data_IF_055391703414
#
_entry.id   IF_055391703414
#
_cell.length_a   1.000
_cell.length_b   1.000
_cell.length_c   1.000
_cell.angle_alpha   90.00
_cell.angle_beta   90.00
_cell.angle_gamma   90.00
#
_symmetry.space_group_name_H-M   'P 1'
#
loop_
_entity.id
_entity.type
_entity.pdbx_description
1 polymer ?
#
# COMPACT_ATOMS: atom_id res chain seq x y z
N UNK A 1 6.46 -16.16 -23.57
CA UNK A 1 4.96 -15.42 -22.97
C UNK A 1 6.30 -15.08 -21.74
N UNK A 2 6.03 -13.91 -21.24
CA UNK A 2 6.38 -13.66 -19.99
C UNK A 2 5.64 -14.22 -18.79
N UNK A 3 5.98 -15.47 -17.86
CA UNK A 3 5.45 -15.72 -17.26
C UNK A 3 5.37 -14.76 -15.76
N UNK A 4 3.91 -13.80 -16.06
CA UNK A 4 3.56 -13.28 -14.97
C UNK A 4 3.31 -13.92 -14.36
N UNK A 5 3.85 -14.28 -13.19
CA UNK A 5 4.01 -14.60 -11.58
C UNK A 5 2.60 -13.77 -11.07
N UNK A 6 1.93 -14.83 -10.28
CA UNK A 6 0.51 -14.79 -10.37
C UNK A 6 0.60 -13.67 -9.21
N UNK A 7 0.17 -12.45 -9.07
CA UNK A 7 0.39 -11.07 -8.15
C UNK A 7 -0.65 -12.18 -7.26
N UNK A 8 0.08 -11.73 -5.59
CA UNK A 8 -0.87 -12.43 -5.02
C UNK A 8 -2.42 -11.41 -4.85
N UNK A 9 -3.47 -12.30 -4.74
CA UNK A 9 -4.69 -11.32 -4.54
C UNK A 9 -4.52 -9.99 -3.49
N UNK A 10 -4.73 -9.52 -4.04
CA UNK A 10 -5.04 -7.93 -2.52
C UNK A 10 -5.33 -8.52 -1.49
N UNK A 11 -4.51 -9.07 -0.52
CA UNK A 11 -4.66 -9.24 1.22
C UNK A 11 -6.06 -8.78 1.85
N UNK A 12 -6.77 -9.13 2.46
CA UNK A 12 -8.15 -8.09 2.75
C UNK A 12 -7.49 -7.59 4.23
N UNK A 13 -6.13 -8.33 3.99
CA UNK A 13 -5.51 -7.79 5.35
C UNK A 13 -3.81 -7.55 5.50
N UNK A 14 -3.37 -6.83 4.39
CA UNK A 14 -1.99 -6.94 4.31
C UNK A 14 -1.09 -6.45 5.88
N UNK A 15 -0.17 -7.06 5.81
CA UNK A 15 0.61 -6.54 7.76
C UNK A 15 1.28 -5.54 7.07
N UNK A 16 1.18 -4.59 8.06
CA UNK A 16 1.85 -3.25 7.99
C UNK A 16 3.52 -3.59 8.02
N UNK A 17 4.54 -3.48 7.80
CA UNK A 17 6.55 -3.54 7.61
C UNK A 17 6.90 -2.68 8.58
N UNK A 18 7.17 -2.47 9.68
CA UNK A 18 7.76 -1.73 10.38
C UNK A 18 9.11 -0.96 9.50
N UNK A 19 9.52 0.23 9.87
CA UNK A 19 10.29 0.83 9.26
C UNK A 19 11.48 1.27 10.40
N UNK A 20 12.25 0.40 10.71
CA UNK A 20 13.65 0.43 11.55
C UNK A 20 14.44 1.57 11.34
N UNK A 21 15.10 2.45 10.10
CA UNK A 21 15.56 3.56 10.12
C UNK A 21 15.32 4.63 10.36
N UNK A 22 13.53 4.30 10.25
CA UNK A 22 12.90 6.19 10.13
C UNK A 22 11.60 6.16 11.36
N UNK A 23 12.18 7.29 12.25
CA UNK A 23 10.72 7.83 13.46
C UNK A 23 10.33 9.26 12.77
N UNK A 24 8.92 9.68 13.08
CA UNK A 24 8.95 10.83 13.48
C UNK A 24 8.03 11.12 14.99
N UNK A 25 8.43 12.27 15.19
CA UNK A 25 8.37 12.40 16.22
C UNK A 25 8.40 11.44 17.58
N UNK A 26 9.61 10.75 17.58
CA UNK A 26 10.40 9.75 18.14
C UNK A 26 8.76 8.25 18.04
N UNK A 27 8.23 8.21 17.12
CA UNK A 27 7.46 7.01 16.91
C UNK A 27 7.92 6.30 15.94
N UNK A 28 8.00 4.92 15.95
CA UNK A 28 8.06 4.29 15.02
C UNK A 28 7.41 4.21 13.63
N UNK A 29 7.67 4.36 12.64
CA UNK A 29 6.80 4.30 11.45
C UNK A 29 6.58 2.95 10.73
N UNK A 30 5.44 2.83 10.07
CA UNK A 30 4.92 1.52 8.81
C UNK A 30 4.50 1.88 7.99
N UNK A 31 5.25 0.98 6.89
CA UNK A 31 4.74 0.76 5.77
C UNK A 31 3.52 -0.06 4.91
N UNK A 32 2.83 0.14 4.19
CA UNK A 32 1.98 -1.16 4.15
C UNK A 32 2.87 -1.91 2.24
N UNK A 33 3.18 -3.52 2.58
CA UNK A 33 3.55 -4.18 1.68
C UNK A 33 2.58 -4.12 0.18
N UNK A 34 1.28 -3.95 0.50
CA UNK A 34 0.33 -4.06 -0.43
C UNK A 34 -0.76 -3.02 -0.04
N UNK A 35 -2.23 -3.00 -1.14
CA UNK A 35 -2.99 -2.59 -1.03
C UNK A 35 -3.58 -2.89 0.60
N UNK A 36 -4.16 -2.00 1.34
CA UNK A 36 -5.35 -2.33 2.31
C UNK A 36 -6.79 -1.83 1.68
N UNK A 37 -7.97 -2.81 1.15
CA UNK A 37 -9.17 -2.42 1.28
C UNK A 37 -9.48 -2.32 2.20
N UNK A 38 -10.48 -1.37 2.68
CA UNK A 38 -11.59 -1.44 3.26
C UNK A 38 -13.16 -0.83 3.03
N UNK A 39 -14.13 -1.69 3.46
CA UNK A 39 -15.59 -1.08 3.23
C UNK A 39 -16.47 -0.52 4.43
N UNK A 40 -16.84 0.46 4.54
CA UNK A 40 -17.09 0.51 5.83
C UNK A 40 -18.66 0.18 5.19
N UNK A 41 -19.68 -0.29 6.23
CA UNK A 41 -20.68 -0.88 6.04
C UNK A 41 -21.68 0.19 6.35
N UNK A 42 -22.03 1.17 7.29
CA UNK A 42 -22.94 2.25 7.32
C UNK A 42 -22.96 2.96 5.86
N UNK A 43 -21.40 4.04 5.82
CA UNK A 43 -21.55 4.57 4.51
C UNK A 43 -21.27 4.17 3.67
N UNK A 44 -21.12 2.79 3.00
CA UNK A 44 -21.11 2.23 1.75
C UNK A 44 -19.80 2.54 1.40
N UNK A 45 -18.91 3.40 1.90
CA UNK A 45 -17.79 3.72 0.99
C UNK A 45 -16.65 2.92 1.39
N UNK A 46 -15.92 2.44 0.29
CA UNK A 46 -14.41 1.78 -0.09
C UNK A 46 -13.70 2.82 0.08
N UNK A 47 -12.46 2.39 0.88
CA UNK A 47 -10.98 2.80 1.43
C UNK A 47 -10.25 2.05 0.89
N UNK A 48 -9.68 2.25 -0.13
CA UNK A 48 -8.54 1.33 -0.52
C UNK A 48 -7.26 2.18 -0.15
N UNK A 49 -6.55 1.72 0.83
CA UNK A 49 -5.03 2.78 1.30
C UNK A 49 -3.88 1.78 0.61
N UNK A 50 -3.23 2.59 -0.05
CA UNK A 50 -2.26 2.64 -1.13
C UNK A 50 -1.50 1.69 -0.27
N UNK A 51 -0.27 0.80 -1.57
CA UNK A 51 0.90 0.27 -0.79
C UNK A 51 1.93 1.06 -1.20
N UNK A 52 2.94 1.19 0.44
CA UNK A 52 3.66 1.85 0.47
C UNK A 52 3.47 3.55 0.95
N UNK A 53 1.95 2.95 1.35
CA UNK A 53 1.66 4.64 2.31
C UNK A 53 2.32 4.59 3.96
N UNK A 54 3.01 5.55 3.97
CA UNK A 54 3.54 5.58 5.70
C UNK A 54 2.77 6.24 6.86
N UNK A 55 1.87 5.09 7.95
CA UNK A 55 1.60 5.27 8.98
C UNK A 55 2.36 5.66 10.31
N UNK A 56 1.97 6.78 11.14
CA UNK A 56 2.37 6.92 12.31
C UNK A 56 1.50 6.02 13.64
N UNK A 57 0.98 5.24 13.57
CA UNK A 57 -0.44 5.05 14.26
C UNK A 57 -0.84 6.17 15.22
N UNK A 58 -0.84 7.41 14.73
CA UNK A 58 -0.78 8.68 15.83
C UNK A 58 -2.75 8.48 15.86
N UNK A 59 -3.47 7.72 15.53
CA UNK A 59 -4.54 7.59 15.76
C UNK A 59 -4.73 6.87 17.57
N UNK A 60 -4.08 5.76 17.91
CA UNK A 60 -3.62 5.02 19.17
C UNK A 60 -3.17 5.93 19.94
N UNK A 61 -3.85 5.95 21.12
CA UNK A 61 -3.50 6.20 22.40
C UNK A 61 -1.99 6.10 22.93
N UNK A 62 -1.53 7.00 23.33
CA UNK A 62 0.16 7.03 23.97
C UNK A 62 0.56 5.80 24.55
N UNK A 63 -0.71 5.85 25.70
CA UNK A 63 -0.10 4.67 26.81
C UNK A 63 -0.72 3.14 25.47
N UNK A 64 -1.20 3.06 24.75
CA UNK A 64 -0.92 1.59 23.35
C UNK A 64 0.36 1.71 22.94
N UNK A 65 0.77 3.13 22.30
CA UNK A 65 2.09 2.81 21.28
C UNK A 65 2.75 2.03 21.74
N UNK A 66 3.08 1.35 23.13
CA UNK A 66 3.79 0.63 23.19
C UNK A 66 3.78 -0.63 23.02
N UNK A 67 2.65 -1.30 23.21
CA UNK A 67 1.81 -2.65 23.08
C UNK A 67 0.95 -2.78 22.07
N UNK A 68 0.76 -1.97 21.09
CA UNK A 68 -0.04 -2.21 19.88
C UNK A 68 1.03 -3.21 19.10
N UNK A 69 0.17 -4.15 18.92
CA UNK A 69 0.43 -5.38 17.99
C UNK A 69 -0.05 -4.55 16.83
N UNK A 70 1.35 -4.31 16.13
CA UNK A 70 1.20 -3.90 14.50
C UNK A 70 0.19 -4.68 14.09
N UNK A 71 -0.28 -5.86 13.99
CA UNK A 71 -1.13 -7.18 13.59
C UNK A 71 -1.91 -6.48 14.46
N UNK A 72 -2.51 -6.04 14.89
CA UNK A 72 -3.26 -5.99 16.18
C UNK A 72 -4.52 -4.97 15.37
N UNK A 73 -5.84 -5.55 15.52
CA UNK A 73 -7.33 -4.67 15.30
C UNK A 73 -7.30 -3.24 15.43
N UNK A 74 -6.50 -2.40 16.30
CA UNK A 74 -6.79 -1.13 16.63
C UNK A 74 -5.48 -0.68 15.65
N UNK A 75 -4.34 -1.24 15.13
CA UNK A 75 -3.06 -0.52 14.08
C UNK A 75 -3.79 -0.67 12.63
N UNK A 76 -4.96 -1.60 12.72
CA UNK A 76 -5.52 -1.63 11.12
C UNK A 76 -6.53 -0.59 10.93
N UNK A 77 -7.50 -1.00 12.01
CA UNK A 77 -8.61 0.52 12.21
C UNK A 77 -7.56 1.97 12.06
N UNK A 78 -6.45 2.04 12.54
CA UNK A 78 -5.29 3.70 12.77
C UNK A 78 -4.75 3.51 11.03
N UNK A 79 -4.79 2.75 10.39
CA UNK A 79 -4.13 2.65 9.25
C UNK A 79 -5.07 3.10 8.18
N UNK A 80 -6.70 3.07 8.35
CA UNK A 80 -7.73 3.67 7.28
C UNK A 80 -7.93 4.98 8.26
N UNK A 81 -7.54 5.13 9.17
CA UNK A 81 -7.73 6.23 9.69
C UNK A 81 -6.90 7.85 9.38
N UNK A 82 -6.03 7.60 9.38
CA UNK A 82 -4.43 7.87 9.22
C UNK A 82 -4.75 8.31 7.62
N UNK A 83 -4.95 7.50 6.83
CA UNK A 83 -5.15 7.69 5.24
C UNK A 83 -6.28 8.90 4.83
N UNK A 84 -7.10 8.32 5.72
CA UNK A 84 -8.95 9.62 5.53
C UNK A 84 -8.02 10.92 5.95
N UNK A 85 -7.28 10.97 7.15
CA UNK A 85 -6.73 12.14 7.72
C UNK A 85 -6.20 12.83 6.77
N UNK A 86 -5.03 12.04 5.96
CA UNK A 86 -3.86 12.62 5.02
C UNK A 86 -4.66 13.06 4.00
N UNK A 87 -5.30 12.75 3.41
CA UNK A 87 -6.20 13.10 2.40
C UNK A 87 -6.91 14.46 2.42
N UNK A 88 -7.29 14.45 3.82
CA UNK A 88 -7.67 15.77 4.45
C UNK A 88 -8.88 16.70 3.53
N UNK A 89 -10.37 15.85 3.32
CA UNK A 89 -11.15 15.60 2.69
C UNK A 89 -12.30 16.94 3.39
N UNK A 90 -11.99 17.90 3.02
CA UNK A 90 -13.03 19.54 3.71
C UNK A 90 -14.25 18.77 4.30
N UNK A 91 -14.32 19.39 5.67
CA UNK A 91 -15.65 18.62 6.40
C UNK A 91 -15.96 17.24 6.62
N UNK A 92 -14.59 16.67 6.54
CA UNK A 92 -14.87 15.18 6.26
C UNK A 92 -14.04 14.82 7.35
N UNK A 93 -13.95 15.44 8.27
CA UNK A 93 -13.03 15.37 9.57
C UNK A 93 -13.51 13.94 10.37
N UNK A 94 -14.98 14.34 10.90
CA UNK A 94 -16.23 13.68 11.79
C UNK A 94 -16.39 12.18 11.11
N UNK A 95 -16.22 12.28 9.83
CA UNK A 95 -16.82 11.30 9.35
C UNK A 95 -15.25 10.07 9.32
N UNK A 96 -14.11 10.54 9.04
CA UNK A 96 -12.84 9.56 9.24
C UNK A 96 -12.74 8.86 10.56
N UNK A 97 -13.61 9.76 11.73
CA UNK A 97 -13.07 9.30 13.17
C UNK A 97 -14.51 8.90 13.37
N UNK A 98 -15.79 8.58 12.94
CA UNK A 98 -16.41 7.73 12.53
C UNK A 98 -16.59 6.70 12.16
N UNK A 99 -15.31 6.07 11.00
CA UNK A 99 -14.95 5.60 10.35
C UNK A 99 -14.34 4.50 11.09
N UNK A 100 -13.28 5.23 11.89
CA UNK A 100 -12.33 4.46 12.52
C UNK A 100 -12.97 3.57 14.07
N UNK A 101 -13.86 4.28 14.57
CA UNK A 101 -14.72 3.51 15.26
C UNK A 101 -15.70 2.15 15.00
N UNK A 102 -16.07 2.13 13.62
CA UNK A 102 -16.31 1.51 12.91
C UNK A 102 -15.71 0.31 12.47
N UNK A 103 -14.60 0.84 11.98
CA UNK A 103 -13.19 -0.02 11.90
C UNK A 103 -13.01 -0.97 13.07
N UNK A 104 -12.81 -0.07 13.87
CA UNK A 104 -12.52 -0.72 15.43
C UNK A 104 -13.25 -1.79 15.43
N UNK A 105 -14.51 -1.59 15.59
CA UNK A 105 -15.59 -2.30 16.48
C UNK A 105 -15.46 -3.56 15.37
N UNK A 106 -15.73 -3.24 14.07
CA UNK A 106 -15.38 -4.47 12.95
C UNK A 106 -14.18 -5.52 12.94
N UNK A 107 -13.07 -5.13 13.43
CA UNK A 107 -11.75 -5.90 13.64
C UNK A 107 -11.72 -6.46 14.88
N UNK A 108 -12.31 -6.18 15.84
CA UNK A 108 -13.29 -6.74 16.84
C UNK A 108 -12.37 -6.30 18.63
N UNK A 109 -11.98 -4.40 17.96
CA UNK A 109 -11.74 -3.61 19.73
C UNK A 109 -12.60 -4.03 20.68
N UNK A 110 -12.53 -4.46 21.89
CA UNK A 110 -13.98 -4.23 22.32
C UNK A 110 -14.21 -2.89 22.37
N UNK A 111 -15.86 -2.41 22.80
CA UNK A 111 -16.32 -1.05 22.43
C UNK A 111 -15.67 -0.27 23.54
N UNK A 112 -15.53 -0.23 24.40
CA UNK A 112 -15.03 0.40 25.56
C UNK A 112 -14.14 0.94 25.02
N UNK A 113 -12.79 0.06 24.71
CA UNK A 113 -11.37 0.53 24.14
C UNK A 113 -11.57 1.55 23.09
N UNK A 114 -12.49 1.06 22.12
CA UNK A 114 -12.60 1.94 20.51
C UNK A 114 -13.34 3.30 21.19
N UNK A 115 -14.23 3.04 21.78
CA UNK A 115 -14.69 4.32 22.12
C UNK A 115 -14.05 5.57 22.84
N UNK A 116 -12.95 5.29 23.71
CA UNK A 116 -11.87 5.72 24.26
C UNK A 116 -11.30 6.10 23.11
N UNK A 117 -10.34 5.35 22.27
CA UNK A 117 -9.37 6.09 20.81
C UNK A 117 -10.54 6.95 20.44
N UNK A 118 -11.64 7.04 20.06
CA UNK A 118 -12.50 7.60 18.98
C UNK A 118 -12.69 9.07 19.80
N UNK A 119 -12.64 9.10 21.42
CA UNK A 119 -12.98 10.21 22.41
C UNK A 119 -11.70 11.19 22.05
N UNK A 120 -10.74 10.11 21.93
CA UNK A 120 -9.14 11.10 22.18
C UNK A 120 -8.55 11.42 20.36
N UNK A 121 -9.31 10.99 19.67
CA UNK A 121 -9.26 11.58 18.23
C UNK A 121 -9.99 12.69 17.74
N UNK A 122 -11.13 12.38 18.06
CA UNK A 122 -12.09 13.43 18.08
C UNK A 122 -11.61 15.11 18.97
N UNK A 123 -10.98 14.53 20.13
CA UNK A 123 -10.58 16.18 20.80
C UNK A 123 -9.30 16.28 20.11
N UNK A 124 -8.24 15.42 19.83
CA UNK A 124 -6.72 16.07 19.57
C UNK A 124 -6.27 15.86 18.30
N UNK A 125 -7.38 15.31 17.12
CA UNK A 125 -6.95 15.25 15.78
C UNK A 125 -7.15 16.20 14.99
N UNK A 126 -7.50 17.61 15.21
CA UNK A 126 -7.85 18.59 14.85
C UNK A 126 -6.62 19.23 13.83
N UNK A 127 -5.38 19.11 14.84
CA UNK A 127 -4.06 19.57 14.37
C UNK A 127 -2.78 18.82 13.11
N UNK A 128 -3.56 17.83 13.19
CA UNK A 128 -3.19 16.16 12.31
C UNK A 128 -4.03 16.18 11.05
N UNK A 129 -4.99 16.88 10.83
CA UNK A 129 -6.06 16.79 9.48
C UNK A 129 -5.63 17.58 8.49
N UNK A 130 -4.93 16.82 7.51
CA UNK A 130 -4.68 17.31 6.29
C UNK A 130 -3.57 17.85 6.06
N UNK A 131 -2.61 17.49 7.17
CA UNK A 131 -0.75 17.79 7.05
C UNK A 131 -0.15 17.49 5.54
N UNK A 132 0.34 18.43 4.99
CA UNK A 132 1.25 17.77 3.85
C UNK A 132 2.31 16.92 4.25
N UNK A 133 3.12 17.00 5.71
CA UNK A 133 3.85 15.95 6.01
C UNK A 133 3.30 14.57 6.17
N UNK A 134 2.10 14.23 6.38
CA UNK A 134 1.54 12.82 5.91
C UNK A 134 1.68 12.20 4.46
N UNK A 135 1.88 12.99 3.80
CA UNK A 135 1.68 12.75 2.26
C UNK A 135 2.98 11.91 2.01
N UNK A 136 3.39 10.28 2.65
CA UNK A 136 4.75 10.10 2.40
C UNK A 136 4.54 8.39 2.04
N UNK A 137 5.69 8.03 0.93
CA UNK A 137 5.56 6.61 0.72
C UNK A 137 6.80 6.22 0.76
N UNK A 138 7.21 5.13 1.21
CA UNK A 138 8.27 4.36 1.76
C UNK A 138 8.29 2.88 1.27
N UNK A 139 8.99 2.69 0.09
CA UNK A 139 9.33 0.88 0.12
C UNK A 139 9.80 0.30 0.74
N UNK A 140 9.39 -0.65 1.73
CA UNK A 140 10.06 -1.56 2.89
C UNK A 140 11.33 -2.33 2.21
N UNK A 141 11.12 -2.45 1.05
CA UNK A 141 12.68 -2.83 0.45
C UNK A 141 13.82 -1.86 0.39
N UNK A 142 14.02 -0.61 0.16
CA UNK A 142 14.42 0.86 -0.16
C UNK A 142 14.09 1.65 0.82
N UNK A 143 14.49 1.49 2.13
CA UNK A 143 13.92 2.22 3.28
C UNK A 143 15.14 3.86 3.16
N UNK A 144 16.29 3.81 2.72
CA UNK A 144 17.14 4.69 2.53
C UNK A 144 16.68 5.53 1.37
N UNK A 145 16.03 5.47 0.62
CA UNK A 145 15.57 6.17 -0.20
C UNK A 145 14.18 7.10 -0.47
N UNK A 146 14.48 8.28 0.17
CA UNK A 146 12.94 9.02 -0.22
C UNK A 146 12.47 8.93 -1.61
N UNK A 147 11.09 8.30 -2.01
CA UNK A 147 10.44 7.74 -2.94
C UNK A 147 9.50 9.49 -3.49
N UNK A 148 9.05 9.97 -4.43
CA UNK A 148 8.18 10.45 -4.70
C UNK A 148 6.63 9.66 -5.07
N UNK A 149 5.51 10.75 -4.29
CA UNK A 149 4.28 9.92 -4.37
C UNK A 149 3.97 9.36 -5.80
N UNK A 150 3.82 7.95 -5.44
CA UNK A 150 3.66 6.79 -6.73
C UNK A 150 2.54 7.42 -7.54
N UNK A 151 1.33 8.51 -7.09
CA UNK A 151 0.57 9.12 -8.08
C UNK A 151 -0.24 10.29 -7.23
N UNK A 152 -0.83 11.28 -8.05
CA UNK A 152 -1.30 12.46 -7.33
C UNK A 152 -2.37 12.47 -6.20
N UNK A 153 -2.20 13.14 -5.53
CA UNK A 153 -3.04 13.00 -4.40
C UNK A 153 -4.69 13.06 -4.42
N UNK A 154 -5.64 12.13 -3.96
CA UNK A 154 -6.63 12.30 -4.46
C UNK A 154 -7.79 13.45 -3.72
N UNK A 155 -8.59 13.60 -3.84
CA UNK A 155 -9.36 14.81 -3.45
C UNK A 155 -10.27 13.76 -1.93
N UNK A 156 -10.77 12.93 -2.41
CA UNK A 156 -11.62 11.98 -1.62
C UNK A 156 -10.87 11.09 -1.09
N UNK A 157 -11.39 10.31 0.29
CA UNK A 157 -10.73 9.01 0.36
C UNK A 157 -11.66 7.71 -0.20
N UNK A 158 -12.75 8.27 -0.47
CA UNK A 158 -13.38 7.25 -0.78
C UNK A 158 -13.00 6.61 -2.58
N UNK A 159 -12.93 5.55 -2.69
CA UNK A 159 -12.50 4.86 -3.66
C UNK A 159 -13.64 4.54 -4.56
N UNK A 160 -14.39 4.06 -4.03
CA UNK A 160 -16.06 3.27 -4.46
C UNK A 160 -17.25 3.24 -3.60
N UNK A 161 -17.86 3.48 -4.36
CA UNK A 161 -19.83 3.18 -3.47
C UNK A 161 -19.98 1.39 -3.53
N UNK A 162 -20.55 1.00 -2.49
CA UNK A 162 -21.11 -0.31 -2.16
C UNK A 162 -22.05 -0.47 -1.33
N UNK A 163 -23.24 -0.29 -1.44
CA UNK A 163 -24.50 -0.14 -0.12
C UNK A 163 -24.07 -1.61 0.51
N UNK A 164 -23.84 -1.63 2.00
CA UNK A 164 -23.99 -2.87 2.66
C UNK A 164 -22.30 -3.32 2.47
N UNK A 165 -21.62 -3.02 1.65
CA UNK A 165 -20.31 -3.53 1.48
C UNK A 165 -20.87 -4.63 0.48
N UNK A 166 -21.81 -5.02 0.00
CA UNK A 166 -22.42 -6.03 -1.27
C UNK A 166 -21.50 -6.33 -1.89
N UNK A 167 -21.10 -7.25 -2.15
CA UNK A 167 -19.87 -8.20 -3.93
C UNK A 167 -18.61 -7.11 -3.33
N UNK A 168 -18.30 -6.51 -2.27
CA UNK A 168 -17.12 -5.82 -2.05
C UNK A 168 -15.86 -6.96 -1.31
N UNK A 169 -16.02 -8.01 -0.85
CA UNK A 169 -15.21 -9.35 -1.18
C UNK A 169 -15.00 -10.25 -2.62
N UNK A 170 -16.07 -10.32 -3.15
CA UNK A 170 -16.00 -10.78 -4.72
C UNK A 170 -15.36 -9.70 -5.57
N UNK A 171 -15.30 -8.58 -5.42
CA UNK A 171 -14.09 -7.61 -5.93
C UNK A 171 -12.80 -7.65 -5.74
N UNK A 172 -12.13 -7.98 -4.48
CA UNK A 172 -11.01 -7.81 -3.93
C UNK A 172 -10.59 -9.49 -4.76
N UNK A 173 -11.45 -10.39 -4.65
CA UNK A 173 -10.81 -11.59 -4.96
C UNK A 173 -10.90 -11.44 -6.44
N UNK A 174 -11.40 -10.62 -7.50
CA UNK A 174 -11.28 -10.76 -8.80
C UNK A 174 -9.95 -9.92 -9.30
N UNK A 175 -9.20 -9.84 -8.12
CA UNK A 175 -7.98 -9.02 -8.04
C UNK A 175 -7.88 -7.69 -9.04
N UNK A 176 -8.73 -6.75 -8.75
CA UNK A 176 -9.27 -5.76 -9.04
C UNK A 176 -8.24 -4.82 -7.85
N UNK A 177 -8.03 -3.49 -7.97
CA UNK A 177 -6.41 -2.66 -7.58
C UNK A 177 -7.18 -1.06 -7.76
N UNK A 178 -7.01 -0.92 -6.69
CA UNK A 178 -7.18 0.75 -6.72
C UNK A 178 -6.17 1.73 -7.46
N UNK A 179 -4.97 1.74 -7.10
CA UNK A 179 -4.06 1.82 -7.51
C UNK A 179 -2.78 1.52 -8.12
N UNK A 180 -2.40 1.98 -9.02
CA UNK A 180 -1.35 1.67 -10.25
C UNK A 180 -0.03 0.59 -9.39
N UNK A 181 0.18 -0.13 -10.05
CA UNK A 181 1.35 -0.86 -8.95
C UNK A 181 2.59 -0.14 -9.85
N UNK A 182 3.56 0.35 -9.28
CA UNK A 182 5.00 0.86 -10.18
C UNK A 182 5.30 -0.30 -11.04
N UNK A 183 5.32 -0.16 -12.18
CA UNK A 183 6.25 -0.76 -13.21
C UNK A 183 7.79 -1.41 -13.21
N UNK A 184 7.44 -2.51 -12.93
CA UNK A 184 9.37 -3.60 -12.63
C UNK A 184 9.92 -2.65 -14.30
N UNK A 185 10.82 -1.88 -13.59
CA UNK A 185 11.45 -1.84 -14.75
C UNK A 185 12.26 -3.16 -15.66
N UNK A 186 11.32 -2.73 -16.75
CA UNK A 186 11.98 -3.79 -17.24
C UNK A 186 13.02 -4.06 -17.82
N UNK A 187 13.95 -4.63 -17.24
CA UNK A 187 15.39 -5.31 -16.97
C UNK A 187 15.49 -5.99 -18.92
N UNK A 188 15.53 -4.94 -19.98
CA UNK A 188 15.80 -5.64 -21.50
C UNK A 188 17.50 -6.36 -21.05
N UNK A 189 17.37 -7.46 -20.89
CA UNK A 189 19.09 -7.86 -21.39
C UNK A 189 19.89 -6.73 -22.36
N UNK A 190 21.06 -6.62 -22.31
CA UNK A 190 21.82 -6.04 -23.22
C UNK A 190 21.73 -6.41 -24.57
N UNK A 191 21.22 -5.73 -25.39
CA UNK A 191 21.61 -6.29 -27.14
C UNK A 191 22.98 -7.77 -26.90
N UNK A 192 22.57 -8.98 -27.58
CA UNK A 192 23.82 -9.45 -27.95
C UNK A 192 24.60 -9.43 -28.50
N UNK A 193 25.44 -8.53 -28.58
CA UNK A 193 26.08 -8.39 -29.52
C UNK A 193 27.17 -9.59 -30.08
N UNK A 194 26.52 -9.96 -30.92
CA UNK A 194 27.38 -11.05 -31.86
C UNK A 194 28.75 -10.57 -32.36
N UNK A 195 29.79 -10.08 -31.24
CA UNK A 195 30.77 -10.40 -31.70
C UNK A 195 31.15 -11.63 -32.50
N UNK A 196 31.40 -11.38 -34.16
CA UNK A 196 32.05 -12.23 -34.46
C UNK A 196 33.07 -12.41 -34.10
N UNK A 197 33.62 -13.86 -33.91
CA UNK A 197 35.19 -14.14 -33.02
C UNK A 197 35.91 -14.35 -34.58
N UNK A 198 37.26 -14.08 -34.12
CA UNK A 198 38.39 -14.27 -35.58
C UNK A 198 38.22 -15.98 -35.81
N UNK A 199 37.32 -16.99 -35.37
CA UNK A 199 37.52 -18.37 -35.50
C UNK A 199 36.09 -18.63 -36.51
N UNK A 200 35.31 -17.55 -36.73
CA UNK A 200 33.97 -17.31 -37.66
C UNK A 200 34.84 -17.24 -39.31
N UNK A 201 35.98 -16.10 -38.84
CA UNK A 201 36.55 -16.14 -40.42
C UNK A 201 37.31 -17.19 -40.76
N UNK A 202 38.01 -18.14 -39.76
CA UNK A 202 38.56 -19.02 -40.18
C UNK A 202 37.69 -20.35 -40.81
N UNK A 203 36.67 -20.72 -40.09
CA UNK A 203 35.48 -21.25 -40.00
C UNK A 203 35.08 -21.07 -42.03
N UNK A 204 35.31 -19.94 -42.11
CA UNK A 204 34.52 -19.32 -43.76
C UNK A 204 35.58 -19.75 -44.87
N UNK A 205 36.75 -19.66 -44.27
CA UNK A 205 37.91 -20.36 -45.19
C UNK A 205 38.07 -21.78 -44.67
N UNK A 206 37.53 -22.61 -44.10
CA UNK A 206 37.88 -23.71 -44.34
C UNK A 206 36.96 -24.67 -45.08
N UNK A 207 37.78 -25.85 -46.40
CA UNK A 207 36.89 -26.32 -47.37
C UNK A 207 35.76 -27.23 -47.15
N UNK A 208 35.25 -27.60 -46.06
CA UNK A 208 33.95 -28.25 -45.27
C UNK A 208 33.48 -27.73 -44.64
N UNK A 209 33.12 -26.31 -44.40
CA UNK A 209 32.04 -25.39 -43.76
C UNK A 209 31.01 -25.15 -44.62
N UNK A 210 30.50 -25.59 -45.15
CA UNK A 210 29.22 -25.29 -46.49
C UNK A 210 28.00 -26.38 -46.50
N UNK A 211 27.43 -26.80 -45.47
CA UNK A 211 26.91 -27.70 -45.57
C UNK A 211 25.79 -27.76 -44.37
N UNK A 212 24.55 -26.71 -44.58
CA UNK A 212 23.44 -26.42 -44.14
C UNK A 212 22.71 -26.69 -45.15
N UNK A 213 22.22 -27.84 -45.83
CA UNK A 213 20.69 -27.71 -46.92
C UNK A 213 19.89 -27.92 -45.97
N UNK A 214 18.60 -27.46 -45.65
CA UNK A 214 17.32 -27.66 -46.05
C UNK A 214 16.51 -26.92 -45.46
N UNK A 215 16.13 -26.07 -46.61
CA UNK A 215 13.90 -26.77 -46.77
C UNK A 215 13.49 -25.76 -45.93
#
# INVERSE_FOLDING_TARGET
MPVVAPTPPSSLTPQPIMLFNQTKDGRKLFTLDAEFPYCDVETGKVIVVPRWYVTDFASVPWYGQAFIDPQGPTARAAIVHDWLYTIGEPGKRQEADDIFLRAMLKYGVPPFQANIAYKAVRLGGEKGYGLPTDWRFVDPKRQDFSQPPPFPKPRTGMVRYFPKCQGFTALIQSGWRAYPLPATPVVAPPPVVITRTPLDQVKSRLPFGGGDKKK
#
